data_IF_935094672720
#
_entry.id   IF_935094672720
#
_cell.length_a   1.000
_cell.length_b   1.000
_cell.length_c   1.000
_cell.angle_alpha   90.00
_cell.angle_beta   90.00
_cell.angle_gamma   90.00
#
_symmetry.space_group_name_H-M   'P 1'
#
loop_
_entity.id
_entity.type
_entity.pdbx_description
1 polymer ?
#
# COMPACT_ATOMS: atom_id res chain seq x y z
N UNK A 1 -27.61 -20.50 -25.04
CA UNK A 1 -26.76 -19.61 -24.25
C UNK A 1 -25.42 -20.40 -24.10
N UNK A 2 -24.55 -20.40 -24.88
CA UNK A 2 -23.25 -21.01 -24.10
C UNK A 2 -22.19 -20.54 -23.42
N UNK A 3 -22.28 -20.72 -21.91
CA UNK A 3 -21.23 -20.21 -21.05
C UNK A 3 -20.04 -20.89 -21.91
N UNK A 4 -19.53 -19.75 -22.30
CA UNK A 4 -18.18 -19.72 -22.28
C UNK A 4 -17.39 -19.89 -21.02
N UNK A 5 -16.58 -21.40 -20.82
CA UNK A 5 -15.81 -21.55 -19.97
C UNK A 5 -14.76 -20.47 -19.60
N UNK A 6 -14.69 -20.19 -18.88
CA UNK A 6 -13.75 -19.17 -18.42
C UNK A 6 -12.12 -19.96 -18.88
N UNK A 7 -11.07 -19.36 -19.77
CA UNK A 7 -10.17 -19.85 -20.03
C UNK A 7 -9.05 -19.82 -18.56
N UNK A 8 -8.62 -20.68 -17.82
CA UNK A 8 -8.33 -21.40 -16.65
C UNK A 8 -6.87 -20.08 -16.57
N UNK A 9 -6.55 -18.89 -16.02
CA UNK A 9 -5.39 -18.43 -15.44
C UNK A 9 -4.22 -18.73 -15.11
N UNK A 10 -3.43 -18.83 -15.93
CA UNK A 10 -1.95 -19.82 -15.60
C UNK A 10 -1.22 -18.62 -14.93
N UNK A 11 -1.02 -18.60 -14.04
CA UNK A 11 -0.04 -17.38 -12.83
C UNK A 11 1.31 -18.17 -12.47
N UNK A 12 2.63 -17.40 -12.86
CA UNK A 12 3.57 -17.54 -12.33
C UNK A 12 4.25 -15.69 -11.55
N UNK A 13 5.05 -16.26 -10.37
CA UNK A 13 5.07 -15.54 -9.55
C UNK A 13 6.81 -15.19 -9.74
N UNK A 14 7.64 -14.11 -10.47
CA UNK A 14 8.93 -14.03 -10.31
C UNK A 14 9.19 -13.07 -8.93
N UNK A 15 9.74 -13.11 -8.09
CA UNK A 15 10.44 -12.43 -6.74
C UNK A 15 11.67 -12.45 -6.77
N UNK A 16 12.00 -11.71 -5.66
CA UNK A 16 13.93 -11.53 -4.39
C UNK A 16 13.80 -12.92 -4.13
N UNK A 17 15.17 -13.61 -4.10
CA UNK A 17 15.28 -14.59 -3.70
C UNK A 17 15.15 -13.78 -1.89
N UNK A 18 14.56 -14.95 -1.49
CA UNK A 18 14.50 -14.53 0.14
C UNK A 18 13.66 -13.19 0.40
N UNK A 19 12.89 -12.93 -0.35
CA UNK A 19 12.00 -11.72 -0.33
C UNK A 19 10.87 -12.00 0.39
N UNK A 20 10.23 -11.03 1.37
CA UNK A 20 8.86 -11.18 1.90
C UNK A 20 7.91 -11.40 1.72
N UNK A 21 8.31 -11.11 -0.13
CA UNK A 21 6.74 -11.24 -0.45
C UNK A 21 6.53 -13.01 -1.05
N UNK A 22 7.44 -14.30 -0.42
CA UNK A 22 7.71 -15.24 -1.08
C UNK A 22 6.24 -16.09 -0.23
N UNK A 23 6.42 -15.94 0.58
CA UNK A 23 5.06 -16.74 1.49
C UNK A 23 4.07 -15.77 1.24
N UNK A 24 3.79 -14.86 1.02
CA UNK A 24 2.49 -14.07 0.99
C UNK A 24 1.51 -14.40 -0.45
N UNK A 25 2.88 -14.70 -1.70
CA UNK A 25 2.34 -15.24 -2.99
C UNK A 25 2.11 -16.99 -2.53
N UNK A 26 2.84 -17.83 -2.06
CA UNK A 26 3.04 -18.98 -1.73
C UNK A 26 1.23 -19.59 -1.04
N UNK A 27 0.85 -18.42 0.23
CA UNK A 27 -0.40 -18.99 1.08
C UNK A 27 -1.68 -18.29 -0.25
N UNK A 28 -1.21 -17.15 -1.12
CA UNK A 28 -2.30 -17.01 -2.41
C UNK A 28 -2.60 -18.11 -3.33
N UNK A 29 -1.92 -19.52 -2.91
CA UNK A 29 -1.86 -20.56 -3.83
C UNK A 29 -1.38 -20.15 -5.22
N UNK A 30 -0.20 -19.11 -5.49
CA UNK A 30 0.64 -18.65 -7.03
C UNK A 30 1.79 -19.76 -6.78
N UNK A 31 2.32 -20.09 -7.62
CA UNK A 31 3.36 -20.35 -8.08
C UNK A 31 4.72 -19.39 -7.60
N UNK A 32 5.50 -19.50 -7.03
CA UNK A 32 6.88 -18.63 -6.80
C UNK A 32 8.03 -19.08 -7.28
N UNK A 33 8.89 -17.79 -7.95
CA UNK A 33 10.22 -18.20 -8.04
C UNK A 33 10.72 -17.55 -7.85
N UNK A 34 12.14 -17.42 -7.18
CA UNK A 34 12.85 -16.68 -6.73
C UNK A 34 14.23 -16.18 -7.66
N UNK A 35 14.35 -14.90 -7.53
CA UNK A 35 15.82 -14.69 -8.41
C UNK A 35 16.75 -13.62 -8.19
N UNK A 36 17.96 -14.05 -8.36
CA UNK A 36 19.09 -12.70 -7.51
C UNK A 36 18.69 -11.50 -7.74
N UNK A 37 18.11 -10.49 -6.71
CA UNK A 37 17.81 -8.95 -7.31
C UNK A 37 18.52 -7.96 -6.44
N UNK A 38 18.89 -7.04 -6.45
CA UNK A 38 19.45 -6.18 -5.64
C UNK A 38 19.27 -4.21 -6.16
N UNK A 39 19.29 -3.45 -4.90
CA UNK A 39 19.14 -2.48 -5.55
C UNK A 39 19.98 -1.92 -5.51
N UNK A 40 20.00 -0.51 -6.32
CA UNK A 40 21.57 -0.08 -6.63
C UNK A 40 21.21 1.64 -5.87
N UNK A 41 19.91 1.77 -5.45
CA UNK A 41 20.43 3.45 -4.56
C UNK A 41 21.48 3.49 -3.68
N UNK A 42 22.16 4.12 -3.46
CA UNK A 42 22.35 4.81 -1.77
C UNK A 42 23.55 4.04 -1.46
N UNK A 43 24.14 3.71 -2.08
CA UNK A 43 25.31 2.14 -1.78
C UNK A 43 27.08 2.60 -2.44
N UNK A 44 27.60 2.13 -1.34
CA UNK A 44 29.12 2.38 -1.90
C UNK A 44 29.18 1.58 -2.86
N UNK A 45 30.71 1.63 -3.55
CA UNK A 45 30.96 1.08 -4.68
C UNK A 45 31.17 -0.29 -4.99
N UNK A 46 31.41 -1.32 -3.65
CA UNK A 46 31.50 -2.77 -3.76
C UNK A 46 30.07 -3.05 -3.53
N UNK A 47 29.65 -2.71 -3.18
CA UNK A 47 28.26 -3.41 -2.98
C UNK A 47 26.96 -2.93 -3.92
N UNK A 48 27.67 -1.85 -4.90
CA UNK A 48 26.92 -1.13 -5.90
C UNK A 48 27.26 -2.00 -7.16
N UNK A 49 28.39 -2.43 -7.28
CA UNK A 49 29.21 -3.84 -8.62
C UNK A 49 28.46 -5.19 -7.76
N UNK A 50 28.87 -5.67 -6.88
CA UNK A 50 27.88 -7.05 -6.48
C UNK A 50 26.37 -7.08 -6.44
N UNK A 51 25.66 -5.63 -6.50
CA UNK A 51 23.93 -5.63 -6.98
C UNK A 51 24.14 -5.48 -8.37
N UNK A 52 24.89 -4.76 -9.25
CA UNK A 52 24.82 -5.05 -10.75
C UNK A 52 25.34 -6.30 -11.25
N UNK A 53 25.73 -7.32 -10.74
CA UNK A 53 26.29 -8.59 -10.56
C UNK A 53 25.29 -9.71 -10.33
N UNK A 54 24.63 -9.41 -9.30
CA UNK A 54 23.30 -10.08 -9.07
C UNK A 54 21.78 -9.32 -9.68
N UNK A 55 21.72 -8.41 -10.49
CA UNK A 55 20.61 -8.20 -11.41
C UNK A 55 21.16 -8.58 -13.11
N UNK A 56 22.78 -9.03 -13.35
CA UNK A 56 22.95 -9.18 -14.38
C UNK A 56 22.52 -11.04 -14.20
N UNK A 57 22.58 -11.87 -13.20
CA UNK A 57 22.41 -13.15 -12.59
C UNK A 57 20.87 -13.06 -12.99
N UNK A 58 20.24 -12.16 -12.24
CA UNK A 58 18.77 -12.21 -12.26
C UNK A 58 18.26 -11.97 -13.58
N UNK A 59 18.44 -11.54 -14.37
CA UNK A 59 18.49 -11.15 -15.85
C UNK A 59 18.36 -12.39 -16.55
N UNK A 60 19.55 -13.28 -16.63
CA UNK A 60 20.03 -14.68 -17.42
C UNK A 60 18.69 -15.70 -16.83
N UNK A 61 18.73 -15.56 -15.29
CA UNK A 61 17.54 -16.34 -14.78
C UNK A 61 15.99 -16.50 -14.98
N UNK A 62 15.68 -15.12 -15.23
CA UNK A 62 14.67 -14.52 -15.58
C UNK A 62 14.07 -15.00 -17.11
N UNK A 63 15.35 -14.90 -17.82
CA UNK A 63 15.50 -14.91 -19.47
C UNK A 63 15.02 -16.82 -19.84
N UNK A 64 15.20 -17.31 -18.48
CA UNK A 64 15.10 -18.98 -18.66
C UNK A 64 13.59 -19.27 -18.63
N UNK A 65 13.18 -18.70 -17.04
CA UNK A 65 12.01 -19.19 -16.77
C UNK A 65 11.03 -18.39 -17.86
N UNK A 66 10.80 -17.33 -18.50
CA UNK A 66 10.43 -16.43 -19.51
C UNK A 66 10.26 -17.20 -20.32
N UNK A 67 10.97 -17.92 -21.11
CA UNK A 67 11.41 -18.74 -21.88
C UNK A 67 10.54 -19.87 -21.89
N UNK A 68 10.58 -20.77 -20.61
CA UNK A 68 9.73 -21.85 -20.63
C UNK A 68 8.42 -21.45 -20.28
N UNK A 69 8.22 -20.63 -19.83
CA UNK A 69 6.60 -20.50 -19.02
C UNK A 69 6.03 -19.67 -20.68
N UNK A 70 6.39 -18.92 -21.51
CA UNK A 70 5.90 -18.59 -21.99
C UNK A 70 4.90 -17.62 -22.18
N UNK A 71 4.48 -16.17 -21.32
CA UNK A 71 3.67 -15.63 -20.87
C UNK A 71 3.10 -15.07 -22.08
N UNK A 72 1.37 -14.83 -21.77
CA UNK A 72 0.92 -13.41 -22.88
C UNK A 72 0.83 -12.31 -22.11
N UNK A 73 1.39 -11.61 -21.01
CA UNK A 73 1.83 -10.77 -20.72
C UNK A 73 2.54 -10.75 -19.43
N UNK A 74 3.65 -9.65 -19.12
CA UNK A 74 4.34 -9.48 -18.18
C UNK A 74 3.54 -8.53 -17.36
N UNK A 75 3.39 -8.70 -15.82
CA UNK A 75 3.07 -7.52 -15.09
C UNK A 75 4.06 -7.33 -14.06
N UNK A 76 4.42 -6.02 -14.04
CA UNK A 76 5.48 -6.06 -12.80
C UNK A 76 4.52 -4.56 -11.94
N UNK A 77 5.27 -4.76 -10.48
CA UNK A 77 4.14 -3.90 -9.76
C UNK A 77 5.32 -3.04 -8.78
N UNK A 78 6.68 -3.20 -9.61
CA UNK A 78 7.82 -2.10 -9.22
C UNK A 78 8.75 -3.28 -9.06
N UNK A 79 9.61 -2.76 -7.87
CA UNK A 79 11.00 -3.44 -7.34
C UNK A 79 11.98 -4.14 -8.41
N UNK A 80 13.44 -4.01 -8.01
CA UNK A 80 13.98 -4.20 -9.08
C UNK A 80 14.14 -5.21 -9.67
N UNK A 81 13.36 -6.06 -8.90
CA UNK A 81 13.33 -8.08 -9.87
C UNK A 81 12.38 -7.45 -11.17
N UNK A 82 11.31 -6.76 -11.12
CA UNK A 82 10.82 -6.49 -12.44
C UNK A 82 11.40 -5.90 -13.65
N UNK A 83 12.59 -5.17 -13.51
CA UNK A 83 13.39 -4.94 -14.40
C UNK A 83 13.35 -6.53 -15.43
N UNK A 84 14.42 -7.16 -14.96
CA UNK A 84 15.22 -8.15 -15.44
C UNK A 84 14.27 -9.16 -16.24
N UNK A 85 13.24 -9.43 -15.47
CA UNK A 85 11.33 -9.80 -15.88
C UNK A 85 10.93 -9.73 -16.92
N UNK A 86 10.73 -7.99 -17.55
CA UNK A 86 10.52 -7.28 -18.59
C UNK A 86 11.24 -7.24 -19.92
N UNK A 87 12.46 -7.32 -19.72
CA UNK A 87 13.57 -7.38 -20.54
C UNK A 87 13.62 -8.75 -21.11
N UNK A 88 13.47 -9.84 -20.08
CA UNK A 88 13.74 -11.14 -20.64
C UNK A 88 12.05 -11.37 -21.60
N UNK A 89 11.27 -10.79 -21.04
CA UNK A 89 9.77 -11.23 -22.01
C UNK A 89 9.86 -10.19 -23.25
N UNK A 90 10.21 -8.77 -23.06
CA UNK A 90 10.57 -8.40 -24.08
C UNK A 90 11.78 -8.64 -25.08
N UNK A 91 12.40 -9.79 -24.70
CA UNK A 91 13.03 -10.41 -25.82
C UNK A 91 12.43 -11.35 -27.00
N UNK A 92 11.17 -12.09 -25.93
CA UNK A 92 10.58 -13.27 -26.98
C UNK A 92 8.69 -12.16 -27.22
N UNK A 93 8.97 -11.02 -27.73
CA UNK A 93 7.44 -10.85 -27.89
C UNK A 93 6.71 -9.93 -26.84
N UNK A 94 7.04 -10.74 -25.62
CA UNK A 94 5.55 -10.50 -24.80
C UNK A 94 5.51 -8.73 -24.42
N UNK A 95 4.37 -8.75 -24.32
CA UNK A 95 4.03 -7.35 -24.18
C UNK A 95 4.12 -6.88 -22.46
N UNK A 96 4.39 -5.55 -21.90
CA UNK A 96 4.27 -5.89 -20.56
C UNK A 96 3.60 -4.47 -20.20
N UNK A 97 3.17 -4.70 -18.32
CA UNK A 97 2.58 -3.45 -17.55
C UNK A 97 3.25 -3.53 -16.92
N UNK A 98 3.45 -1.67 -16.44
CA UNK A 98 4.08 -2.18 -14.61
C UNK A 98 2.72 -1.39 -13.67
N UNK A 99 2.49 -1.20 -12.72
CA UNK A 99 1.49 -0.33 -12.15
C UNK A 99 2.70 -0.23 -11.02
N UNK A 100 1.92 1.39 -10.78
CA UNK A 100 2.76 2.52 -9.80
C UNK A 100 1.87 2.76 -8.64
N UNK A 101 2.04 2.35 -7.67
CA UNK A 101 1.12 2.60 -6.66
C UNK A 101 1.26 4.29 -5.95
N UNK A 102 2.48 3.99 -5.87
CA UNK A 102 2.72 5.64 -5.33
C UNK A 102 2.79 6.85 -5.95
N UNK A 103 2.71 8.20 -6.16
CA UNK A 103 2.41 9.50 -6.98
C UNK A 103 3.38 9.85 -7.96
N UNK A 104 4.39 9.40 -6.87
CA UNK A 104 5.77 9.88 -7.88
C UNK A 104 6.19 8.25 -7.74
N UNK A 105 7.17 8.13 -9.17
CA UNK A 105 7.76 6.84 -9.44
C UNK A 105 9.32 6.43 -9.14
N UNK A 106 9.52 5.85 -8.37
CA UNK A 106 10.86 5.04 -7.58
C UNK A 106 11.58 4.72 -8.92
N UNK A 107 13.09 4.62 -8.55
CA UNK A 107 14.11 4.49 -9.70
C UNK A 107 13.61 3.35 -10.64
N UNK A 108 13.10 1.80 -9.73
CA UNK A 108 12.72 1.02 -10.67
C UNK A 108 11.47 0.95 -11.47
N UNK A 109 10.95 1.81 -11.15
CA UNK A 109 9.70 2.07 -11.74
C UNK A 109 10.24 3.32 -12.94
N UNK A 110 10.91 3.97 -12.81
CA UNK A 110 11.50 4.80 -13.92
C UNK A 110 12.02 4.11 -14.81
N UNK A 111 13.15 3.21 -14.27
CA UNK A 111 13.42 2.34 -15.27
C UNK A 111 12.40 1.54 -16.46
N UNK A 112 11.34 0.91 -15.48
CA UNK A 112 10.21 0.18 -16.05
C UNK A 112 9.80 0.87 -17.22
N UNK A 113 9.21 1.96 -16.72
CA UNK A 113 8.23 3.33 -17.50
C UNK A 113 9.16 3.35 -19.16
N UNK A 114 10.18 3.29 -19.23
CA UNK A 114 10.40 3.31 -20.47
C UNK A 114 10.77 1.91 -21.31
N UNK A 115 10.75 1.19 -20.79
CA UNK A 115 10.44 -0.63 -21.21
C UNK A 115 9.19 -0.88 -21.45
N UNK A 116 8.18 -1.09 -20.69
CA UNK A 116 7.01 -1.69 -20.18
C UNK A 116 6.05 -0.93 -21.40
N UNK A 117 5.01 -0.97 -22.08
CA UNK A 117 3.88 -0.84 -23.27
C UNK A 117 2.73 -0.13 -22.35
N UNK A 118 2.77 -0.56 -21.17
CA UNK A 118 1.44 0.39 -20.60
C UNK A 118 1.97 0.71 -19.05
N UNK A 119 1.34 1.98 -18.46
CA UNK A 119 1.22 2.25 -16.95
C UNK A 119 0.31 2.40 -16.75
N UNK A 120 -0.40 1.31 -15.28
CA UNK A 120 -1.63 1.80 -14.65
C UNK A 120 -0.75 2.68 -13.91
N UNK A 121 -1.44 3.39 -13.11
CA UNK A 121 -1.11 4.46 -11.87
C UNK A 121 -2.68 4.58 -10.63
N UNK A 122 -2.33 4.71 -9.87
CA UNK A 122 -3.06 5.06 -8.08
C UNK A 122 -4.04 6.49 -9.18
N UNK A 123 -3.11 7.37 -9.46
CA UNK A 123 -4.21 8.46 -9.71
C UNK A 123 -3.27 9.42 -10.89
N UNK A 124 -4.17 10.52 -11.35
CA UNK A 124 -3.74 11.20 -13.01
C UNK A 124 -2.71 11.74 -12.44
N UNK A 125 -2.38 12.47 -11.15
CA UNK A 125 -1.44 12.79 -10.28
C UNK A 125 -0.03 12.61 -10.50
N UNK A 126 -0.12 11.35 -10.98
CA UNK A 126 1.11 10.64 -11.58
C UNK A 126 1.88 10.68 -12.86
N UNK A 127 0.62 11.25 -13.84
CA UNK A 127 1.35 11.23 -15.09
C UNK A 127 2.15 12.50 -15.64
N UNK A 128 1.95 13.64 -15.49
CA UNK A 128 3.70 14.48 -15.11
C UNK A 128 4.90 14.22 -14.90
N UNK A 129 4.76 12.45 -14.06
CA UNK A 129 6.65 11.98 -14.15
C UNK A 129 6.62 10.79 -14.67
N UNK A 130 5.79 10.68 -15.77
CA UNK A 130 5.87 9.04 -16.50
C UNK A 130 5.95 9.74 -18.12
N UNK A 131 6.38 8.67 -19.11
CA UNK A 131 5.52 8.74 -20.27
C UNK A 131 4.29 8.68 -20.49
N UNK A 132 3.46 10.16 -20.77
CA UNK A 132 2.15 9.97 -20.64
C UNK A 132 1.28 9.29 -21.83
N UNK A 133 1.81 8.68 -23.19
CA UNK A 133 0.82 8.31 -23.69
C UNK A 133 0.98 6.65 -23.42
N UNK A 134 1.52 6.18 -22.42
CA UNK A 134 1.65 4.92 -21.84
C UNK A 134 0.72 4.88 -20.73
N UNK A 135 0.50 5.38 -20.32
CA UNK A 135 -0.08 6.14 -18.87
C UNK A 135 -1.67 5.81 -18.69
N UNK A 136 -2.07 4.98 -17.99
CA UNK A 136 -3.59 4.69 -17.69
C UNK A 136 -4.12 4.94 -15.57
N UNK A 137 -4.75 6.07 -15.16
CA UNK A 137 -5.32 6.12 -14.10
C UNK A 137 -6.17 5.01 -13.68
N UNK A 138 -5.97 3.92 -13.24
CA UNK A 138 -6.65 2.66 -12.73
C UNK A 138 -7.09 2.69 -11.39
N UNK A 139 -6.77 3.44 -10.29
CA UNK A 139 -6.83 3.56 -8.86
C UNK A 139 -6.10 2.41 -8.48
N UNK A 140 -6.14 2.43 -6.83
CA UNK A 140 -5.42 2.04 -5.81
C UNK A 140 -6.16 0.30 -5.54
N UNK A 141 -5.68 -0.70 -5.90
CA UNK A 141 -6.22 -1.72 -6.19
C UNK A 141 -6.42 -2.23 -4.48
N UNK A 142 -7.40 -2.17 -3.65
CA UNK A 142 -7.51 -2.61 -2.82
C UNK A 142 -8.11 -4.44 -2.02
N UNK A 143 -7.95 -4.93 -0.72
CA UNK A 143 -8.51 -6.03 -0.83
C UNK A 143 -10.06 -5.52 -0.98
N UNK A 144 -10.61 -7.02 -1.70
CA UNK A 144 -11.78 -7.04 -1.76
C UNK A 144 -12.84 -6.68 -0.75
N UNK A 145 -12.59 -7.45 0.42
CA UNK A 145 -13.07 -6.63 1.66
C UNK A 145 -13.62 -5.44 1.61
N UNK A 146 -12.51 -4.25 1.11
CA UNK A 146 -12.53 -2.82 1.89
C UNK A 146 -13.65 -2.20 0.99
N UNK A 147 -13.82 -3.33 -0.97
CA UNK A 147 -14.60 -2.79 -1.65
C UNK A 147 -16.50 -2.93 -1.40
N UNK A 148 -16.75 -3.89 -0.14
CA UNK A 148 -17.76 -4.15 0.17
C UNK A 148 -18.68 -3.87 1.03
N UNK A 149 -19.82 -3.12 1.01
CA UNK A 149 -20.21 -2.26 1.94
C UNK A 149 -20.30 -2.99 3.48
N UNK A 150 -19.60 -2.17 4.04
CA UNK A 150 -19.43 -2.54 5.28
C UNK A 150 -20.03 -1.12 6.76
N UNK A 151 -20.60 -1.92 7.73
CA UNK A 151 -21.18 -1.03 8.95
C UNK A 151 -20.33 -0.32 10.04
N UNK A 152 -19.86 0.60 10.61
CA UNK A 152 -18.77 1.04 11.28
C UNK A 152 -19.23 0.46 12.72
N UNK A 153 -20.81 0.37 12.92
CA UNK A 153 -21.09 -0.09 14.67
C UNK A 153 -20.93 -1.61 14.77
N UNK A 154 -21.33 -2.28 12.98
CA UNK A 154 -20.45 -3.97 13.12
C UNK A 154 -18.96 -3.66 13.22
N UNK A 155 -17.96 -3.25 12.37
CA UNK A 155 -16.65 -3.14 12.62
C UNK A 155 -16.13 -2.96 14.50
N UNK A 156 -16.99 -2.25 14.85
CA UNK A 156 -16.65 -1.66 15.96
C UNK A 156 -16.70 -3.05 17.26
N UNK A 157 -18.00 -3.44 17.24
CA UNK A 157 -18.54 -5.04 17.56
C UNK A 157 -17.56 -6.40 17.18
N UNK A 158 -16.93 -6.14 16.15
CA UNK A 158 -16.19 -7.29 16.15
C UNK A 158 -15.02 -7.14 16.49
N UNK A 159 -14.49 -5.91 17.33
CA UNK A 159 -13.52 -5.37 17.60
C UNK A 159 -13.72 -5.12 19.40
N UNK A 160 -14.62 -5.84 19.88
CA UNK A 160 -15.21 -5.51 20.83
C UNK A 160 -15.40 -3.92 21.54
N UNK A 161 -15.66 -3.11 20.40
CA UNK A 161 -15.19 -1.54 21.37
C UNK A 161 -16.77 -1.27 21.19
N UNK A 162 -16.99 0.08 22.09
CA UNK A 162 -17.68 0.45 22.31
C UNK A 162 -18.55 1.75 20.40
N UNK A 163 -19.44 1.24 20.67
CA UNK A 163 -20.41 1.82 19.48
C UNK A 163 -20.67 3.12 18.95
N UNK A 164 -20.75 3.83 20.09
CA UNK A 164 -21.07 5.45 20.44
C UNK A 164 -19.95 6.08 21.02
N UNK A 165 -18.77 5.31 21.03
CA UNK A 165 -17.58 6.17 21.48
C UNK A 165 -16.33 6.37 20.47
N UNK A 166 -16.32 7.73 20.13
CA UNK A 166 -14.92 7.75 18.90
C UNK A 166 -14.05 6.69 18.68
N UNK A 167 -13.68 6.17 17.40
CA UNK A 167 -12.31 5.21 17.49
C UNK A 167 -11.41 6.03 16.45
N UNK A 168 -10.07 6.03 17.66
CA UNK A 168 -8.74 6.44 16.93
C UNK A 168 -8.00 5.26 16.75
N UNK A 169 -7.54 4.88 15.21
CA UNK A 169 -6.42 3.92 14.68
C UNK A 169 -5.45 4.61 14.59
N UNK A 170 -4.43 4.10 15.32
CA UNK A 170 -3.56 4.64 14.98
C UNK A 170 -2.19 3.43 14.50
N UNK A 171 -1.49 3.52 13.29
CA UNK A 171 -0.89 2.73 13.23
C UNK A 171 0.50 2.82 11.86
N UNK A 172 1.91 2.33 11.95
CA UNK A 172 2.98 2.89 11.15
C UNK A 172 3.14 2.53 9.73
N UNK A 173 2.55 0.94 9.56
CA UNK A 173 2.80 0.61 8.45
C UNK A 173 3.23 -1.15 8.96
N UNK A 174 3.76 -1.76 8.20
CA UNK A 174 4.04 -3.17 8.24
C UNK A 174 5.32 -3.32 9.36
N UNK A 175 6.52 -2.20 9.28
CA UNK A 175 7.74 -2.43 10.07
C UNK A 175 6.94 -1.82 10.97
N UNK A 176 5.85 -1.24 11.45
CA UNK A 176 5.59 -0.34 12.68
C UNK A 176 6.30 1.25 11.98
N UNK A 177 6.58 2.17 13.19
CA UNK A 177 6.69 3.88 13.02
C UNK A 177 6.89 4.26 14.64
N UNK A 178 8.42 3.93 15.22
CA UNK A 178 8.88 4.20 16.04
C UNK A 178 8.52 5.73 16.84
N UNK A 179 8.64 6.93 15.83
CA UNK A 179 8.19 7.93 16.08
C UNK A 179 6.85 8.25 16.81
N UNK A 180 5.90 7.67 15.88
CA UNK A 180 4.42 7.51 15.96
C UNK A 180 3.62 6.71 17.22
N UNK A 181 4.62 5.65 17.33
CA UNK A 181 4.32 4.89 18.23
C UNK A 181 4.70 5.76 20.08
N UNK A 182 5.92 6.20 19.62
CA UNK A 182 6.61 7.27 21.08
C UNK A 182 5.28 8.03 21.41
N UNK A 183 5.05 8.93 20.17
CA UNK A 183 3.94 10.21 20.41
C UNK A 183 2.71 9.46 20.80
N UNK A 184 2.41 8.18 20.66
CA UNK A 184 0.76 8.03 20.46
C UNK A 184 0.54 7.55 22.32
N UNK A 185 2.21 6.63 22.73
CA UNK A 185 2.09 6.38 24.11
C UNK A 185 2.19 7.02 25.12
N UNK A 186 3.06 8.64 24.72
CA UNK A 186 3.03 10.23 25.37
C UNK A 186 1.79 10.63 26.07
N UNK A 187 0.78 10.45 24.52
CA UNK A 187 -0.19 11.15 25.00
C UNK A 187 -1.23 10.05 25.18
N UNK A 188 -1.30 9.14 25.61
CA UNK A 188 -2.54 7.87 25.76
C UNK A 188 -3.09 8.72 26.50
N UNK A 189 -3.09 8.78 28.14
CA UNK A 189 -4.13 9.78 28.91
C UNK A 189 -4.69 10.35 27.98
N UNK A 190 -4.54 11.49 27.32
CA UNK A 190 -5.47 12.59 26.88
C UNK A 190 -6.35 11.73 25.05
N UNK A 191 -5.52 11.26 24.31
CA UNK A 191 -5.98 10.33 23.61
C UNK A 191 -7.11 9.10 24.31
N UNK A 192 -7.05 8.74 25.19
CA UNK A 192 -8.12 7.50 26.36
C UNK A 192 -9.14 8.61 26.53
N UNK A 193 -9.61 9.80 26.95
CA UNK A 193 -10.61 10.78 27.09
C UNK A 193 -10.95 11.13 25.87
N UNK A 194 -10.57 11.25 24.82
CA UNK A 194 -11.20 12.07 23.70
C UNK A 194 -11.66 10.48 22.65
N UNK A 195 -11.02 9.17 22.62
CA UNK A 195 -12.00 8.33 21.87
C UNK A 195 -11.12 7.03 22.71
N UNK A 196 -11.71 6.17 21.93
CA UNK A 196 -11.08 4.27 22.24
C UNK A 196 -10.31 4.14 21.05
N UNK A 197 -8.77 3.82 21.36
CA UNK A 197 -7.53 3.70 20.75
C UNK A 197 -7.75 2.19 20.27
N UNK A 198 -7.29 1.77 18.98
CA UNK A 198 -6.70 1.10 18.93
C UNK A 198 -5.51 1.37 18.09
N UNK A 199 -4.26 0.53 18.30
CA UNK A 199 -2.48 1.11 18.01
C UNK A 199 -1.74 -0.04 17.76
N UNK A 200 -1.90 -0.07 16.27
CA UNK A 200 -0.62 -1.07 15.69
C UNK A 200 0.24 -0.92 15.95
N UNK A 201 1.56 -0.98 16.61
CA UNK A 201 2.94 -0.76 16.46
C UNK A 201 3.62 -1.27 15.67
N UNK A 202 3.36 -2.67 14.83
CA UNK A 202 4.79 -3.58 14.40
C UNK A 202 4.99 -4.06 15.96
N UNK A 203 5.84 -5.50 15.43
CA UNK A 203 6.16 -6.01 16.19
C UNK A 203 7.77 -6.04 17.08
N UNK A 204 8.11 -5.27 16.67
CA UNK A 204 9.55 -4.78 17.34
C UNK A 204 9.39 -3.62 18.55
N UNK A 205 7.90 -3.00 18.39
CA UNK A 205 7.82 -1.59 19.53
C UNK A 205 6.81 -2.51 20.33
N UNK A 206 5.96 -3.71 19.91
CA UNK A 206 4.81 -3.91 21.04
C UNK A 206 4.51 -4.17 22.41
N UNK A 207 6.07 -5.44 22.59
CA UNK A 207 6.16 -5.35 24.01
C UNK A 207 6.55 -4.35 24.85
N UNK A 208 7.11 -3.22 24.34
CA UNK A 208 7.30 -1.72 25.30
C UNK A 208 6.36 -1.34 25.23
N UNK A 209 5.11 -1.35 24.26
CA UNK A 209 4.25 -0.24 23.95
C UNK A 209 2.96 -0.77 24.64
N UNK A 210 2.96 -2.37 25.42
CA UNK A 210 2.38 -3.14 26.56
C UNK A 210 2.28 -2.88 27.55
N UNK A 211 3.97 -2.78 27.98
CA UNK A 211 4.55 -2.82 29.34
C UNK A 211 4.22 -1.27 29.87
N UNK A 212 4.60 0.04 28.65
CA UNK A 212 4.06 1.29 28.94
C UNK A 212 3.02 1.69 29.13
N UNK A 213 1.69 0.94 28.46
CA UNK A 213 0.15 1.14 28.57
C UNK A 213 -0.17 0.23 29.81
N UNK A 214 0.52 -0.49 30.65
CA UNK A 214 0.23 -1.35 31.60
C UNK A 214 0.44 -0.75 33.43
N UNK A 215 1.37 0.77 32.79
CA UNK A 215 2.01 1.37 34.07
C UNK A 215 0.32 2.80 34.11
N UNK A 216 -0.15 2.98 33.09
CA UNK A 216 -1.26 3.71 32.96
C UNK A 216 -2.07 3.22 34.01
N UNK A 217 -3.69 4.49 34.69
CA UNK A 217 -4.47 4.07 34.56
C UNK A 217 -5.49 2.89 34.38
N UNK A 218 -6.09 2.33 35.09
CA UNK A 218 -6.74 1.59 34.49
C UNK A 218 -8.33 1.69 33.52
N UNK A 219 -8.41 2.91 33.79
CA UNK A 219 -9.74 3.56 32.51
C UNK A 219 -8.90 4.21 31.31
N UNK A 220 -7.77 4.17 31.44
CA UNK A 220 -6.79 4.35 29.84
C UNK A 220 -6.80 3.20 29.45
N UNK A 221 -6.24 2.17 30.32
CA UNK A 221 -5.94 0.67 29.38
C UNK A 221 -7.69 0.25 29.10
N UNK A 222 -8.61 0.64 29.70
CA UNK A 222 -10.03 0.10 29.63
C UNK A 222 -10.46 0.54 27.56
N UNK A 223 -9.69 1.80 27.30
CA UNK A 223 -10.17 2.64 26.16
C UNK A 223 -8.67 2.39 25.17
N UNK A 224 -7.38 1.84 25.51
CA UNK A 224 -6.46 1.64 24.48
C UNK A 224 -6.15 0.44 24.53
N UNK A 225 -6.25 -0.13 23.25
CA UNK A 225 -5.69 -1.53 22.83
C UNK A 225 -4.32 -1.17 22.16
N UNK A 226 -3.22 -1.88 22.37
CA UNK A 226 -2.04 -2.31 21.60
C UNK A 226 -2.00 -3.68 20.91
N UNK A 227 -1.77 -3.69 19.58
CA UNK A 227 -1.76 -4.91 18.14
C UNK A 227 -0.19 -4.54 17.98
N UNK A 228 0.40 -6.01 18.19
CA UNK A 228 1.71 -5.87 17.41
C UNK A 228 1.33 -5.98 15.62
N UNK A 229 0.17 -6.75 15.32
CA UNK A 229 -0.37 -6.66 14.18
C UNK A 229 -1.63 -6.79 14.13
N UNK A 230 -2.13 -6.38 13.10
CA UNK A 230 -3.56 -7.01 12.48
C UNK A 230 -3.42 -7.53 11.01
N UNK A 231 -4.28 -8.71 11.06
CA UNK A 231 -4.25 -9.20 9.93
C UNK A 231 -5.45 -8.91 8.61
N UNK A 232 -6.68 -9.93 9.20
CA UNK A 232 -7.81 -9.56 8.61
C UNK A 232 -8.92 -8.73 9.61
N UNK A 233 -8.39 -8.73 10.72
CA UNK A 233 -8.79 -7.41 11.74
C UNK A 233 -8.29 -6.14 11.31
N UNK A 234 -7.86 -6.07 10.23
CA UNK A 234 -7.29 -4.21 10.17
C UNK A 234 -8.36 -3.83 9.22
N UNK A 235 -9.32 -4.52 8.36
CA UNK A 235 -10.51 -4.10 7.59
C UNK A 235 -11.60 -3.51 8.27
N UNK A 236 -12.24 -4.58 9.72
CA UNK A 236 -12.64 -3.56 10.79
C UNK A 236 -12.06 -2.97 11.14
N UNK A 237 -10.95 -2.38 11.81
CA UNK A 237 -10.02 -1.59 12.08
C UNK A 237 -10.17 0.18 11.85
N UNK A 238 -10.48 -0.39 10.02
CA UNK A 238 -10.62 0.76 9.44
C UNK A 238 -11.88 1.37 9.37
N UNK A 239 -12.62 0.49 9.12
CA UNK A 239 -14.48 0.75 9.36
C UNK A 239 -14.55 1.28 10.66
N UNK A 240 -14.43 0.75 11.72
CA UNK A 240 -14.40 1.50 12.86
C UNK A 240 -13.98 2.60 13.38
N UNK A 241 -12.89 3.20 12.58
CA UNK A 241 -12.23 4.61 12.71
C UNK A 241 -13.04 5.53 12.33
N UNK A 242 -12.83 6.64 13.37
CA UNK A 242 -13.59 7.89 12.83
C UNK A 242 -12.27 8.92 12.25
N UNK A 243 -10.96 8.52 12.78
CA UNK A 243 -9.86 9.19 12.32
C UNK A 243 -8.40 7.98 12.42
N UNK A 244 -7.87 8.43 11.36
CA UNK A 244 -6.47 7.56 11.49
C UNK A 244 -5.09 8.17 11.59
N UNK A 245 -4.44 7.50 12.26
CA UNK A 245 -3.14 8.31 12.47
C UNK A 245 -1.81 7.07 11.83
N UNK A 246 -1.23 7.55 10.44
CA UNK A 246 -0.63 6.76 10.15
C UNK A 246 0.63 7.55 9.27
N UNK A 247 1.31 6.50 8.99
CA UNK A 247 2.57 7.27 7.15
C UNK A 247 2.01 7.50 6.39
N UNK A 248 2.71 8.04 5.41
CA UNK A 248 1.42 7.90 4.32
C UNK A 248 2.08 7.35 2.97
N UNK A 249 2.02 5.98 3.00
CA UNK A 249 2.41 4.92 2.30
C UNK A 249 1.28 4.54 1.09
N UNK A 250 1.67 4.17 0.06
CA UNK A 250 0.54 4.20 -1.28
C UNK A 250 -0.53 3.79 -0.99
N UNK A 251 -0.80 2.39 -0.30
CA UNK A 251 -2.53 2.23 0.71
C UNK A 251 -3.33 3.21 1.24
N UNK A 252 -2.72 4.29 1.68
CA UNK A 252 -3.41 5.08 2.00
C UNK A 252 -4.59 5.69 0.50
N UNK A 253 -4.06 5.80 -0.65
CA UNK A 253 -4.40 6.06 -1.71
C UNK A 253 -5.79 5.46 -1.80
N UNK A 254 -6.28 4.60 -1.34
CA UNK A 254 -7.36 3.63 -2.00
C UNK A 254 -8.08 3.40 -0.58
N UNK A 255 -7.28 2.30 0.45
CA UNK A 255 -7.92 1.37 1.69
C UNK A 255 -9.05 2.86 2.14
N UNK A 256 -8.01 4.02 2.42
CA UNK A 256 -8.78 5.29 3.23
C UNK A 256 -10.11 5.86 2.54
N UNK A 257 -10.05 5.97 1.13
CA UNK A 257 -10.97 6.36 0.27
C UNK A 257 -12.24 4.93 -0.03
N UNK A 258 -11.64 4.08 0.47
CA UNK A 258 -12.88 2.61 0.25
C UNK A 258 -13.64 2.74 1.75
N UNK A 259 -13.38 2.86 2.64
CA UNK A 259 -13.76 3.33 4.02
C UNK A 259 -14.11 4.85 4.20
N UNK A 260 -14.15 5.76 3.24
CA UNK A 260 -14.25 7.18 3.62
C UNK A 260 -13.91 7.62 5.09
N UNK A 261 -12.06 7.15 5.44
CA UNK A 261 -11.82 7.66 7.04
C UNK A 261 -11.21 8.92 6.71
N UNK A 262 -10.95 9.89 7.43
CA UNK A 262 -9.96 11.01 7.69
C UNK A 262 -8.81 10.52 8.10
N UNK A 263 -7.50 10.94 7.66
CA UNK A 263 -6.49 10.87 8.42
C UNK A 263 -5.34 12.06 8.84
N UNK A 264 -4.72 11.51 10.06
CA UNK A 264 -3.45 12.81 10.18
C UNK A 264 -2.22 11.83 9.75
N UNK A 265 -1.75 12.34 8.77
CA UNK A 265 -0.76 11.72 7.95
C UNK A 265 1.01 12.27 8.63
N UNK A 266 1.43 11.46 8.57
CA UNK A 266 3.08 11.84 9.14
C UNK A 266 4.15 11.03 7.75
N UNK A 267 4.23 11.65 7.11
CA UNK A 267 4.81 11.07 5.99
C UNK A 267 6.63 10.83 6.14
N UNK A 268 6.75 9.63 6.03
CA UNK A 268 8.28 9.09 6.42
C UNK A 268 9.69 9.97 5.80
N UNK A 269 10.41 10.42 6.42
CA UNK A 269 11.25 11.47 6.46
C UNK A 269 12.52 10.45 5.35
N UNK A 270 12.42 9.95 4.74
CA UNK A 270 13.51 8.98 4.06
C UNK A 270 14.15 9.72 2.46
N UNK A 271 15.00 9.24 1.97
CA UNK A 271 15.54 9.47 0.66
C UNK A 271 14.72 8.84 -0.57
N UNK A 272 14.13 10.11 -0.89
CA UNK A 272 13.14 10.08 -2.15
C UNK A 272 11.68 10.61 -2.17
N UNK A 273 11.03 11.02 -0.27
CA UNK A 273 10.00 11.34 -0.22
C UNK A 273 9.09 10.98 -0.24
N UNK A 274 8.82 9.75 -1.16
CA UNK A 274 7.69 9.39 -1.79
C UNK A 274 6.37 9.42 -1.10
N UNK A 275 6.53 9.52 0.17
CA UNK A 275 5.18 9.73 0.91
C UNK A 275 4.66 10.84 1.01
N UNK A 276 5.30 11.82 0.56
CA UNK A 276 4.99 13.10 0.47
C UNK A 276 3.54 13.43 -0.30
N UNK A 277 3.88 13.14 -1.42
CA UNK A 277 3.32 13.38 -2.65
C UNK A 277 1.65 12.35 -2.73
N UNK A 278 2.09 11.71 -1.77
CA UNK A 278 0.55 10.31 -1.41
C UNK A 278 -0.05 11.70 -0.25
N UNK A 279 0.84 12.01 0.64
CA UNK A 279 -0.16 12.26 1.42
C UNK A 279 -0.62 13.92 0.97
N UNK A 280 0.10 14.57 0.24
CA UNK A 280 -0.21 15.91 -0.53
C UNK A 280 -1.69 15.57 -1.11
N UNK A 281 -1.70 14.61 -1.77
CA UNK A 281 -2.76 14.80 -2.78
C UNK A 281 -4.37 14.58 -1.76
N UNK A 282 -4.37 13.59 -0.83
CA UNK A 282 -5.58 13.75 0.26
C UNK A 282 -5.31 14.96 1.06
N UNK A 283 -4.38 15.95 1.22
CA UNK A 283 -4.33 17.02 1.81
C UNK A 283 -5.29 18.19 0.72
N UNK A 284 -5.07 18.11 -0.71
CA UNK A 284 -5.41 19.09 -1.33
C UNK A 284 -6.86 18.61 -1.76
N UNK A 285 -7.49 17.33 -1.46
CA UNK A 285 -8.71 17.11 -1.65
C UNK A 285 -9.77 17.41 -0.54
N UNK A 286 -8.91 18.25 0.83
CA UNK A 286 -9.50 18.11 2.03
C UNK A 286 -10.41 16.93 2.41
N UNK A 287 -9.38 15.80 2.77
CA UNK A 287 -9.28 14.61 3.47
C UNK A 287 -8.69 14.12 4.89
N UNK A 288 -7.29 14.90 4.40
CA UNK A 288 -6.36 14.64 5.66
C UNK A 288 -5.95 16.03 5.91
N UNK A 289 -4.87 15.52 6.76
CA UNK A 289 -4.14 16.97 7.52
C UNK A 289 -2.77 15.98 7.44
N UNK A 290 -1.10 17.10 7.39
CA UNK A 290 0.02 16.33 7.59
C UNK A 290 0.43 17.11 8.82
N UNK A 291 1.18 16.19 9.41
CA UNK A 291 2.79 16.58 10.66
C UNK A 291 3.81 16.14 10.33
N UNK A 292 4.86 16.86 10.11
CA UNK A 292 6.22 16.80 9.68
C UNK A 292 6.54 15.56 10.39
N UNK A 293 7.10 14.45 10.34
CA UNK A 293 7.71 13.27 11.21
C UNK A 293 8.64 14.02 12.55
N UNK A 294 9.67 15.10 12.20
CA UNK A 294 10.35 15.83 13.51
C UNK A 294 9.41 16.63 14.22
N UNK A 295 8.09 17.07 14.05
CA UNK A 295 7.19 17.68 14.76
C UNK A 295 6.68 16.87 15.48
N UNK A 296 6.52 15.39 15.62
CA UNK A 296 5.68 14.60 15.85
C UNK A 296 5.67 14.49 17.42
N UNK A 297 5.55 14.86 18.72
CA UNK A 297 5.79 14.41 19.60
C UNK A 297 3.63 14.44 19.99
N UNK A 298 3.73 13.74 21.58
CA UNK A 298 2.90 13.39 22.41
C UNK A 298 1.56 14.68 22.40
N UNK A 299 2.44 15.68 22.84
CA UNK A 299 1.58 16.90 22.83
C UNK A 299 0.97 17.72 21.76
N UNK A 300 2.12 17.52 20.27
CA UNK A 300 1.29 17.51 18.84
C UNK A 300 0.54 16.62 18.85
N UNK A 301 0.72 15.50 19.02
CA UNK A 301 -0.50 14.65 18.43
C UNK A 301 -1.51 14.99 19.48
N UNK A 302 -2.27 14.96 20.41
CA UNK A 302 -3.09 15.23 21.53
C UNK A 302 -3.59 16.19 20.91
N UNK A 303 -3.08 17.31 20.60
CA UNK A 303 -3.65 18.84 20.27
C UNK A 303 -4.28 17.96 18.45
N UNK A 304 -3.98 17.58 17.62
CA UNK A 304 -4.13 17.59 16.32
C UNK A 304 -5.42 16.66 16.06
N UNK A 305 -5.12 15.23 17.10
CA UNK A 305 -6.34 14.76 17.52
C UNK A 305 -7.72 15.29 18.13
N UNK A 306 -6.80 15.99 19.31
CA UNK A 306 -8.57 17.09 19.96
C UNK A 306 -8.94 17.81 18.53
N UNK A 307 -8.02 18.11 18.28
CA UNK A 307 -8.91 19.42 16.66
C UNK A 307 -9.60 18.34 16.27
N UNK A 308 -9.24 17.53 15.28
CA UNK A 308 -10.29 16.43 14.40
C UNK A 308 -11.77 15.68 14.88
N UNK A 309 -11.39 15.45 16.14
CA UNK A 309 -12.87 14.50 17.23
C UNK A 309 -13.70 15.54 17.62
N UNK A 310 -12.72 16.89 18.23
CA UNK A 310 -13.60 17.78 18.36
C UNK A 310 -14.34 18.70 17.33
N UNK A 311 -14.45 18.84 16.30
CA UNK A 311 -15.47 19.14 15.16
C UNK A 311 -16.00 18.43 14.40
N UNK A 312 -16.73 17.63 14.96
CA UNK A 312 -17.92 16.61 14.29
C UNK A 312 -18.29 17.30 12.24
N UNK A 313 -18.69 18.22 12.57
CA UNK A 313 -18.89 18.92 10.88
C UNK A 313 -17.34 18.69 9.94
N UNK A 314 -16.49 19.01 10.75
CA UNK A 314 -15.25 19.57 9.74
C UNK A 314 -14.62 18.12 9.93
N UNK A 315 -14.89 16.79 10.64
CA UNK A 315 -14.36 15.29 10.99
C UNK A 315 -15.64 15.16 9.63
N UNK A 316 -16.56 15.11 9.26
CA UNK A 316 -17.72 14.95 8.47
C UNK A 316 -17.19 15.20 6.80
N UNK A 317 -16.93 16.14 6.64
CA UNK A 317 -16.75 16.76 5.40
C UNK A 317 -15.21 16.01 5.49
N UNK A 318 -14.51 16.05 5.81
CA UNK A 318 -13.21 14.92 5.07
C UNK A 318 -13.54 13.64 4.81
N UNK A 319 -14.39 12.70 5.65
CA UNK A 319 -14.77 11.84 5.29
C UNK A 319 -15.51 11.78 4.18
N UNK A 320 -16.77 12.53 3.78
CA UNK A 320 -17.23 12.98 2.51
C UNK A 320 -16.15 13.19 1.45
N UNK A 321 -14.93 13.90 1.76
CA UNK A 321 -13.79 14.27 0.92
C UNK A 321 -12.73 13.20 0.37
N UNK A 322 -12.58 12.40 1.86
CA UNK A 322 -11.59 10.95 0.85
C UNK A 322 -12.94 10.04 0.14
N UNK A 323 -13.93 9.72 0.38
CA UNK A 323 -14.66 8.82 -0.01
C UNK A 323 -14.76 9.53 -1.25
N UNK A 324 -14.81 10.16 -1.56
CA UNK A 324 -15.49 10.77 -2.88
C UNK A 324 -13.44 10.65 -3.90
N UNK A 325 -12.66 9.95 -3.65
CA UNK A 325 -11.53 9.67 -3.92
C UNK A 325 -11.76 8.05 -4.21
N UNK A 326 -12.38 7.31 -4.07
CA UNK A 326 -12.81 5.83 -3.13
C UNK A 326 -13.18 5.34 -5.23
N UNK A 327 -12.13 4.67 -5.59
CA UNK A 327 -12.15 3.93 -6.96
C UNK A 327 -12.02 1.98 -7.18
N UNK A 328 -13.49 2.00 -6.66
CA UNK A 328 -13.44 -0.04 -6.07
C UNK A 328 -13.20 -1.05 -7.47
N UNK A 329 -13.50 -0.48 -8.31
CA UNK A 329 -12.99 -1.53 -10.09
C UNK A 329 -11.85 -1.06 -10.31
N UNK A 330 -10.54 -0.23 -9.21
CA UNK A 330 -9.47 -0.49 -9.65
C UNK A 330 -8.40 -1.72 -10.24
N UNK A 331 -8.58 -2.83 -9.27
CA UNK A 331 -8.37 -3.85 -9.73
C UNK A 331 -9.00 -4.42 -10.82
N UNK A 332 -10.08 -4.56 -11.24
CA UNK A 332 -10.87 -4.65 -12.75
C UNK A 332 -10.11 -4.11 -14.12
N UNK A 333 -9.61 -2.98 -13.24
CA UNK A 333 -9.33 -1.92 -14.70
C UNK A 333 -8.16 -2.60 -14.96
N UNK A 334 -7.30 -2.57 -13.72
CA UNK A 334 -5.53 -3.25 -14.40
C UNK A 334 -5.87 -4.71 -14.78
N UNK A 335 -6.71 -5.74 -14.51
CA UNK A 335 -6.99 -6.54 -15.21
C UNK A 335 -7.30 -6.15 -16.92
N UNK A 336 -8.51 -5.62 -16.85
CA UNK A 336 -8.51 -5.47 -18.11
C UNK A 336 -7.68 -4.99 -19.03
N UNK A 337 -6.49 -4.04 -18.53
CA UNK A 337 -5.52 -3.74 -19.30
C UNK A 337 -3.99 -4.55 -19.69
N UNK A 338 -4.20 -5.63 -18.70
CA UNK A 338 -3.52 -6.94 -18.69
C UNK A 338 -3.99 -7.97 -20.15
N UNK A 339 -5.32 -8.17 -19.75
CA UNK A 339 -6.28 -8.77 -20.95
C UNK A 339 -6.05 -8.12 -22.54
N UNK A 340 -5.97 -6.95 -22.16
CA UNK A 340 -6.05 -6.26 -23.71
C UNK A 340 -4.50 -6.13 -24.15
N UNK A 341 -3.55 -6.30 -23.77
CA UNK A 341 -2.35 -6.70 -24.16
C UNK A 341 -1.81 -7.60 -24.62
N UNK A 342 -2.32 -8.79 -23.45
CA UNK A 342 -2.58 -10.63 -23.95
C UNK A 342 -3.04 -11.04 -25.13
N UNK A 343 -4.52 -10.48 -25.35
CA UNK A 343 -5.16 -10.57 -27.09
C UNK A 343 -4.43 -9.59 -28.06
N UNK A 344 -4.00 -8.60 -27.89
CA UNK A 344 -3.34 -7.65 -28.66
C UNK A 344 -2.26 -8.94 -29.31
N UNK A 345 -1.31 -9.29 -28.42
CA UNK A 345 -0.34 -10.23 -29.11
C UNK A 345 -0.93 -11.51 -29.41
N UNK A 346 -2.01 -12.16 -28.90
CA UNK A 346 -2.59 -13.42 -29.52
C UNK A 346 -2.71 -13.41 -30.95
N UNK A 347 -3.38 -12.05 -31.12
CA UNK A 347 -3.98 -11.91 -32.48
C UNK A 347 -2.77 -11.61 -33.10
N UNK A 348 -1.81 -11.15 -32.80
CA UNK A 348 -0.61 -11.05 -34.07
C UNK A 348 -0.07 -12.59 -34.00
N UNK A 349 0.44 -13.18 -33.35
CA UNK A 349 0.58 -14.51 -33.65
C UNK A 349 0.04 -15.67 -34.33
N UNK A 350 -1.75 -15.14 -34.56
CA UNK A 350 -1.74 -16.19 -35.18
C UNK A 350 -2.26 -15.60 -36.89
N UNK A 351 -1.63 -14.68 -37.18
CA UNK A 351 -1.59 -14.14 -38.52
C UNK A 351 0.38 -14.84 -38.81
N UNK A 352 0.76 -15.28 -38.04
CA UNK A 352 1.84 -16.17 -38.82
C UNK A 352 2.09 -17.27 -38.77
#
# INVERSE_FOLDING_TARGET
MTTSAATPLDLLWVGSEGGMEAGLVTRAGVPFVGVPAGGVRGMDPVTLARNMGKLSQGYFQARGIVRQFHPDVVFATGGYVGVPVVLAGREIGTPSLVYLPDIEPGMAVKALARLVDRICVTSEASRPHLPADKVVATGYPVRYELNQPGDKAAARQALDLDTATPTLLIFGGSRGARRINQAALAAAERLAVLAQVIHVTGDLDAAQARDALAALPAAVQARYRVYAYLHGEMVDALRAADLVVSRAGAAILGEYPAVGVPALLVPLPIAGGHQWPNAELLVQAGAAVTVPDAELDGDRLAREVAAALGDPTMLAARAAAMARLAQPDAARRIGMELLSLAGARLALGGAA
#
